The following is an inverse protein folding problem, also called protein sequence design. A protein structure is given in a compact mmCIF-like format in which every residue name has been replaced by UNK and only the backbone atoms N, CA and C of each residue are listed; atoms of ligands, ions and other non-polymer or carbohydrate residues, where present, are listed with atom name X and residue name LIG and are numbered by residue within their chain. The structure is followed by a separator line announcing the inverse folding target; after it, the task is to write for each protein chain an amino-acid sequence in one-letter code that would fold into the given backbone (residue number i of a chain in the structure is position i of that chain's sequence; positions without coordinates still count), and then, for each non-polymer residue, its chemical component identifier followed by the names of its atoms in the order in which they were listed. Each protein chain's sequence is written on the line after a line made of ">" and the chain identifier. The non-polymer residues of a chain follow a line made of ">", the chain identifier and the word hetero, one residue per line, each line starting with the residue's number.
data_IF_608478652713
#
_entry.id   IF_608478652713
#
_cell.length_a   1.000
_cell.length_b   1.000
_cell.length_c   1.000
_cell.angle_alpha   90.00
_cell.angle_beta   90.00
_cell.angle_gamma   90.00
#
_symmetry.space_group_name_H-M   'P 1'
#
loop_
_entity.id
_entity.type
_entity.pdbx_description
1 polymer ?
#
# COMPACT_ATOMS: atom_id res chain seq x y z
N UNK A 1 19.23 -4.78 3.95
CA UNK A 1 18.96 -4.49 3.59
C UNK A 1 18.28 -4.00 2.91
N UNK A 2 18.66 -3.87 2.75
CA UNK A 2 18.75 -3.28 1.77
C UNK A 2 17.90 -2.18 1.55
N UNK A 3 18.68 -1.48 2.19
CA UNK A 3 18.94 0.03 2.52
C UNK A 3 18.91 0.24 1.09
N UNK A 4 19.84 0.14 0.23
CA UNK A 4 19.86 0.28 -0.88
C UNK A 4 18.92 0.29 -2.33
N UNK A 5 18.27 -0.69 -1.79
CA UNK A 5 16.75 -0.75 -2.21
C UNK A 5 16.04 0.19 -3.04
N UNK A 6 15.91 1.14 -1.99
CA UNK A 6 14.94 2.43 -1.86
C UNK A 6 15.41 3.27 -2.80
N UNK A 7 14.58 3.64 -4.16
CA UNK A 7 14.58 4.40 -4.81
C UNK A 7 14.36 5.91 -4.76
N UNK A 8 14.67 7.23 -5.35
CA UNK A 8 14.84 8.64 -5.31
C UNK A 8 13.22 8.19 -6.06
N UNK A 9 11.94 8.87 -5.89
CA UNK A 9 11.16 9.05 -6.77
C UNK A 9 10.42 10.23 -7.43
N UNK A 10 10.06 10.07 -8.56
CA UNK A 10 9.45 11.65 -8.80
C UNK A 10 8.62 12.00 -9.02
N UNK A 11 7.31 11.16 -8.20
CA UNK A 11 5.84 11.58 -7.72
C UNK A 11 5.75 11.93 -6.15
N UNK A 12 6.62 11.81 -5.35
CA UNK A 12 6.51 12.12 -4.48
C UNK A 12 7.97 12.04 -3.59
N UNK A 13 8.33 12.93 -3.02
CA UNK A 13 9.57 12.94 -2.63
C UNK A 13 9.74 12.44 -1.24
N UNK A 14 8.62 12.46 -0.43
CA UNK A 14 8.71 12.11 1.12
C UNK A 14 8.21 10.51 1.17
N UNK A 15 8.19 9.56 -0.22
CA UNK A 15 7.67 8.57 0.09
C UNK A 15 9.23 7.76 -0.53
N UNK A 16 9.52 7.10 0.00
CA UNK A 16 10.96 6.06 -0.36
C UNK A 16 9.91 4.97 -0.71
N UNK A 17 10.05 3.99 -1.70
CA UNK A 17 9.89 2.69 -1.61
C UNK A 17 11.28 2.03 -2.63
N UNK A 18 10.96 0.81 -2.35
CA UNK A 18 11.33 -0.41 -3.39
C UNK A 18 10.52 -1.51 -4.19
N UNK A 19 11.29 -1.69 -4.86
CA UNK A 19 10.62 -2.67 -5.26
C UNK A 19 10.73 -4.19 -5.13
N UNK A 20 9.87 -4.92 -5.03
CA UNK A 20 10.01 -6.58 -4.47
C UNK A 20 10.17 -7.24 -5.08
N UNK A 21 8.43 -6.90 -6.46
CA UNK A 21 8.33 -7.74 -7.30
C UNK A 21 7.53 -6.74 -7.79
N UNK A 22 7.98 -6.94 -9.69
CA UNK A 22 7.36 -6.19 -10.74
C UNK A 22 5.76 -6.77 -11.07
N UNK A 23 5.09 -6.26 -11.46
CA UNK A 23 3.96 -6.57 -11.88
C UNK A 23 4.03 -5.85 -13.36
N UNK A 24 2.46 -6.11 -14.07
CA UNK A 24 2.53 -5.76 -15.38
C UNK A 24 1.18 -4.82 -15.50
N UNK A 25 1.07 -4.57 -16.86
CA UNK A 25 -0.03 -3.34 -17.30
C UNK A 25 0.14 -2.03 -16.70
N UNK A 26 -0.67 -1.18 -17.02
CA UNK A 26 -0.87 0.22 -16.62
C UNK A 26 -0.91 0.63 -15.31
N UNK A 27 -0.86 1.56 -14.72
CA UNK A 27 -0.71 1.80 -13.39
C UNK A 27 -2.06 1.76 -13.20
N UNK A 28 -2.04 1.94 -11.85
CA UNK A 28 -3.55 1.83 -11.15
C UNK A 28 -4.23 3.18 -11.05
N UNK A 29 -5.01 3.77 -11.48
CA UNK A 29 -5.78 5.04 -11.71
C UNK A 29 -6.66 5.30 -10.39
N UNK A 30 -7.23 6.78 -10.08
CA UNK A 30 -7.31 6.88 -9.01
C UNK A 30 -9.20 6.85 -9.48
N UNK A 31 -9.70 6.31 -8.68
CA UNK A 31 -10.99 6.21 -8.57
C UNK A 31 -11.14 4.44 -8.92
N UNK A 32 -10.31 3.78 -9.14
CA UNK A 32 -10.27 2.16 -9.62
C UNK A 32 -10.38 0.86 -8.32
N UNK A 33 -11.38 0.20 -8.49
CA UNK A 33 -11.41 -1.09 -7.48
C UNK A 33 -10.66 -1.49 -7.34
N UNK A 34 -9.16 -1.43 -6.44
CA UNK A 34 -8.15 -2.54 -6.19
C UNK A 34 -8.55 -3.97 -5.34
N UNK A 35 -7.60 -4.57 -4.80
CA UNK A 35 -7.70 -5.73 -4.28
C UNK A 35 -6.23 -5.58 -3.69
N UNK A 36 -6.00 -5.24 -2.52
CA UNK A 36 -4.22 -4.91 -2.52
C UNK A 36 -4.08 -6.21 -0.39
N UNK A 37 -2.72 -6.20 -0.98
CA UNK A 37 -2.30 -7.13 0.70
C UNK A 37 -1.00 -6.08 1.28
N UNK A 38 -1.33 -5.98 2.59
CA UNK A 38 -0.13 -5.31 3.02
C UNK A 38 -0.24 -5.41 4.72
N UNK A 39 1.57 -5.36 4.87
CA UNK A 39 1.62 -5.73 5.92
C UNK A 39 2.24 -3.73 6.90
N UNK A 40 1.96 -3.43 7.75
CA UNK A 40 2.23 -2.67 8.43
C UNK A 40 3.04 -2.10 9.34
N UNK A 41 4.23 -1.66 10.00
CA UNK A 41 5.34 -1.84 10.80
C UNK A 41 5.86 -0.53 11.69
N UNK A 42 5.58 -0.46 12.80
CA UNK A 42 6.24 1.01 12.91
C UNK A 42 7.25 0.35 14.18
N UNK A 43 8.28 1.12 14.03
CA UNK A 43 9.87 0.99 14.78
C UNK A 43 10.15 -0.88 14.87
N UNK A 44 9.78 -1.78 13.77
CA UNK A 44 9.39 -2.65 13.64
C UNK A 44 8.55 -4.02 14.12
N UNK A 45 7.92 -3.17 14.75
CA UNK A 45 6.70 -4.66 15.49
C UNK A 45 5.45 -4.09 14.11
N UNK A 46 4.78 -5.03 13.86
CA UNK A 46 4.06 -5.43 13.31
C UNK A 46 2.74 -4.70 13.82
N UNK A 47 2.14 -3.52 13.12
CA UNK A 47 0.18 -3.56 13.29
C UNK A 47 -0.62 -3.77 12.58
N UNK A 48 -0.61 -4.04 11.35
CA UNK A 48 -1.67 -4.13 10.35
C UNK A 48 -0.81 -5.46 9.13
N UNK A 49 -1.36 -6.83 8.81
CA UNK A 49 -0.92 -7.61 8.65
C UNK A 49 -2.28 -8.31 7.86
N UNK A 50 -2.43 -7.50 6.53
CA UNK A 50 -3.65 -8.65 5.57
C UNK A 50 -2.85 -9.46 4.72
N UNK A 51 -1.52 -9.94 4.61
CA UNK A 51 -0.63 -11.07 4.13
C UNK A 51 -1.11 -12.24 4.87
N UNK A 52 -1.29 -12.10 5.85
CA UNK A 52 -1.34 -13.35 6.66
C UNK A 52 -3.12 -13.51 6.80
N UNK A 53 -4.04 -12.60 6.57
CA UNK A 53 -5.57 -13.13 6.55
C UNK A 53 -5.99 -13.78 5.10
N UNK A 54 -7.17 -14.76 5.03
CA UNK A 54 -7.74 -15.14 4.28
C UNK A 54 -8.22 -14.14 2.87
N UNK A 55 -8.66 -13.11 3.33
CA UNK A 55 -9.05 -12.40 2.51
C UNK A 55 -8.36 -10.90 2.47
N UNK A 56 -8.27 -10.45 1.19
CA UNK A 56 -7.48 -8.85 1.01
C UNK A 56 -8.48 -8.44 1.62
N UNK A 57 -7.76 -6.87 1.45
CA UNK A 57 -8.39 -5.54 1.29
C UNK A 57 -8.94 -5.05 -0.07
N UNK A 58 -9.86 -4.68 0.28
CA UNK A 58 -10.56 -3.81 -1.50
C UNK A 58 -10.93 -2.31 -0.98
N UNK A 59 -10.41 -1.37 -1.89
CA UNK A 59 -10.99 0.04 -1.81
C UNK A 59 -10.63 0.43 -3.43
N UNK A 60 -11.00 1.65 -3.38
CA UNK A 60 -10.98 2.23 -4.47
C UNK A 60 -9.79 3.63 -3.91
N UNK A 61 -8.48 3.21 -4.97
CA UNK A 61 -7.60 3.83 -5.00
C UNK A 61 -7.67 5.38 -5.29
N UNK A 62 -7.02 6.27 -4.38
CA UNK A 62 -6.64 7.83 -4.73
C UNK A 62 -7.49 8.71 -3.49
N UNK A 63 -8.53 7.60 -2.80
CA UNK A 63 -10.23 8.71 -3.09
C UNK A 63 -10.03 8.95 -1.18
N UNK A 64 -8.80 9.00 -0.47
CA UNK A 64 -8.92 9.37 0.86
C UNK A 64 -9.10 8.51 1.87
N UNK A 65 -9.55 6.80 1.35
CA UNK A 65 -10.11 5.68 2.40
C UNK A 65 -8.95 4.88 3.26
N UNK A 66 -7.72 5.35 2.92
CA UNK A 66 -6.18 4.89 3.71
C UNK A 66 -5.32 5.88 3.88
N UNK A 67 -4.06 5.48 4.64
CA UNK A 67 -3.15 6.89 4.50
C UNK A 67 -2.78 7.04 3.31
N UNK A 68 -3.23 8.52 3.44
CA UNK A 68 -1.88 9.12 2.05
C UNK A 68 -0.83 8.60 1.72
N UNK A 69 0.08 8.57 2.14
CA UNK A 69 1.17 7.46 1.77
C UNK A 69 1.45 6.48 0.78
N UNK A 70 0.11 5.41 1.30
CA UNK A 70 -0.57 4.26 1.27
C UNK A 70 -1.22 4.90 -0.48
N UNK A 71 -2.36 5.49 -0.48
CA UNK A 71 -3.04 5.92 -1.44
C UNK A 71 -2.04 6.03 -2.58
N UNK A 72 -1.77 6.98 -2.31
CA UNK A 72 -0.20 7.81 -3.23
C UNK A 72 0.56 6.59 -4.00
N UNK A 73 0.93 5.99 -3.27
CA UNK A 73 1.57 4.80 -3.73
C UNK A 73 0.91 3.95 -4.32
N UNK A 74 0.16 3.06 -4.45
CA UNK A 74 -0.72 2.65 -5.13
C UNK A 74 -1.14 2.97 -6.76
N UNK A 75 -1.38 4.22 -6.63
CA UNK A 75 -1.91 4.72 -8.08
C UNK A 75 0.12 5.24 -8.73
N UNK A 76 0.65 4.64 -8.21
CA UNK A 76 2.08 4.17 -9.22
C UNK A 76 2.40 2.74 -9.68
N UNK A 77 1.51 2.45 -8.85
CA UNK A 77 1.79 0.69 -8.83
C UNK A 77 1.00 0.08 -9.94
N UNK A 78 1.32 -1.04 -10.73
CA UNK A 78 0.63 -1.83 -11.38
C UNK A 78 0.15 -3.12 -11.05
N UNK A 79 -0.41 -4.18 -11.25
CA UNK A 79 -1.32 -5.14 -10.69
C UNK A 79 -0.22 -6.09 -10.40
N UNK A 80 0.09 -7.09 -9.55
CA UNK A 80 1.33 -7.79 -9.55
C UNK A 80 2.33 -7.03 -9.01
N UNK A 81 2.53 -5.73 -8.90
CA UNK A 81 3.45 -4.98 -7.93
C UNK A 81 3.47 -5.73 -6.69
N UNK A 82 4.74 -5.36 -6.07
CA UNK A 82 4.99 -5.19 -4.49
C UNK A 82 6.14 -4.59 -4.16
N UNK A 83 5.68 -3.22 -3.57
CA UNK A 83 6.57 -2.77 -2.78
C UNK A 83 6.68 -2.83 -1.85
N UNK A 84 7.84 -1.92 -0.86
CA UNK A 84 8.13 -1.84 0.21
C UNK A 84 8.11 -0.19 0.42
N UNK A 85 7.37 0.64 1.45
CA UNK A 85 7.26 2.33 1.39
C UNK A 85 7.34 2.54 2.54
N UNK A 86 8.22 3.75 2.98
CA UNK A 86 8.20 4.28 4.12
C UNK A 86 8.04 5.45 3.81
N UNK A 87 7.17 6.25 4.85
CA UNK A 87 6.61 7.60 5.05
C UNK A 87 6.06 8.23 6.45
N UNK A 88 6.46 9.13 6.32
CA UNK A 88 5.63 9.98 7.65
C UNK A 88 5.02 11.34 7.77
N UNK A 89 4.62 11.98 8.64
CA UNK A 89 4.09 12.87 8.60
C UNK A 89 2.87 13.43 8.05
N UNK A 90 2.28 14.11 7.25
CA UNK A 90 0.89 14.10 6.75
C UNK A 90 0.80 13.34 6.09
N UNK A 91 1.62 12.29 5.54
CA UNK A 91 1.40 10.87 4.83
C UNK A 91 0.84 9.63 5.60
N UNK A 92 1.08 9.89 6.75
CA UNK A 92 0.80 8.70 7.75
C UNK A 92 -0.53 9.32 8.57
N UNK A 93 -0.23 8.29 9.93
CA UNK A 93 -1.73 8.41 10.61
C UNK A 93 -1.64 10.29 10.99
N UNK A 94 -2.95 10.35 11.09
CA UNK A 94 -3.51 11.69 11.37
C UNK A 94 -3.81 11.83 12.84
N UNK A 95 -4.35 10.57 13.27
CA UNK A 95 -4.21 11.00 14.85
C UNK A 95 -3.44 9.83 15.55
N UNK A 96 -3.00 9.61 16.72
CA UNK A 96 -2.44 8.76 17.15
C UNK A 96 -3.22 7.26 17.26
N UNK A 97 -2.46 6.87 17.27
CA UNK A 97 -3.41 4.94 17.50
C UNK A 97 -2.94 4.73 19.23
N UNK A 98 -4.06 4.10 19.92
CA UNK A 98 -3.33 3.23 20.86
C UNK A 98 -3.25 2.14 21.48
N UNK A 99 -2.21 1.78 22.22
CA UNK A 99 -1.84 0.43 22.34
C UNK A 99 -3.34 -0.44 22.61
N UNK A 100 -2.69 -1.49 22.09
CA UNK A 100 -4.12 -2.56 22.27
C UNK A 100 -3.55 -3.71 22.20
N UNK A 101 -3.86 -5.05 23.02
CA UNK A 101 -3.29 -6.15 22.44
C UNK A 101 -2.63 -6.61 20.73
N UNK A 102 -1.28 -6.92 21.06
CA UNK A 102 -0.95 -7.67 20.02
C UNK A 102 -0.38 -6.15 18.84
N UNK A 103 -0.81 -4.56 19.05
CA UNK A 103 -0.62 -3.72 18.41
C UNK A 103 0.24 -1.88 19.21
N UNK A 104 1.46 -2.23 18.92
CA UNK A 104 2.43 -1.15 19.23
C UNK A 104 1.01 0.28 19.67
N UNK A 105 1.14 1.17 20.16
CA UNK A 105 1.04 2.46 20.53
C UNK A 105 2.12 3.35 19.16
N UNK A 106 0.92 4.17 18.40
CA UNK A 106 1.19 4.80 17.28
C UNK A 106 1.04 5.82 17.01
N UNK A 107 2.01 7.07 17.02
CA UNK A 107 1.80 8.56 17.48
C UNK A 107 1.52 9.34 16.13
N UNK A 108 1.23 10.18 16.20
CA UNK A 108 0.46 11.05 15.10
C UNK A 108 1.94 11.16 14.15
N UNK A 109 1.60 11.11 12.69
CA UNK A 109 2.84 11.41 12.14
C UNK A 109 3.93 10.32 12.09
N UNK A 110 3.57 9.38 12.58
CA UNK A 110 4.87 8.19 12.81
C UNK A 110 5.63 7.73 11.62
N UNK A 111 6.37 7.62 11.29
CA UNK A 111 7.37 7.09 10.28
C UNK A 111 6.78 5.50 10.29
N UNK A 112 6.47 4.92 9.30
CA UNK A 112 5.54 3.80 9.36
C UNK A 112 6.59 3.04 8.42
N UNK A 113 6.50 1.62 7.91
CA UNK A 113 7.14 1.12 6.75
C UNK A 113 5.70 0.19 6.76
N UNK A 114 5.63 -0.17 5.40
CA UNK A 114 4.65 -0.72 4.66
C UNK A 114 5.01 -1.68 3.54
N UNK A 115 5.21 -2.79 3.44
CA UNK A 115 4.82 -3.95 2.24
C UNK A 115 3.36 -3.89 1.86
N UNK A 116 3.54 -3.16 0.53
CA UNK A 116 1.90 -3.31 -0.13
C UNK A 116 2.45 -3.89 -1.81
N UNK A 117 1.02 -4.92 -1.87
CA UNK A 117 0.79 -5.60 -2.88
C UNK A 117 -0.19 -5.06 -3.93
N UNK A 118 -0.63 -5.12 -4.78
CA UNK A 118 -1.30 -4.54 -5.93
C UNK A 118 -1.84 -6.08 -6.09
N UNK A 119 -3.28 -6.80 -5.54
CA UNK A 119 -3.35 -8.22 -6.10
C UNK A 119 -3.97 -8.08 -7.90
N UNK A 120 -5.12 -7.69 -7.85
CA UNK A 120 -5.94 -7.26 -8.56
C UNK A 120 -6.71 -6.15 -8.73
N UNK A 121 -7.30 -5.75 -9.52
CA UNK A 121 -8.55 -4.93 -9.96
C UNK A 121 -9.28 -5.87 -10.59
N UNK A 122 -10.68 -5.98 -9.55
CA UNK A 122 -11.80 -6.96 -9.78
C UNK A 122 -12.71 -6.13 -10.94
N UNK A 123 -12.99 -6.97 -11.64
CA UNK A 123 -13.87 -6.83 -13.47
C UNK A 123 -12.76 -6.51 -14.46
N UNK A 124 -11.81 -6.84 -13.91
CA UNK A 124 -10.98 -6.50 -15.45
C UNK A 124 -9.99 -7.77 -15.41
N UNK A 125 -9.27 -7.92 -16.77
CA UNK A 125 -8.84 -9.11 -17.26
C UNK A 125 -9.97 -9.86 -17.61
N UNK A 126 -9.35 -11.18 -17.58
CA UNK A 126 -10.08 -12.12 -17.96
C UNK A 126 -11.81 -12.49 -17.76
N UNK A 127 -12.07 -12.07 -16.30
CA UNK A 127 -13.28 -12.23 -16.25
C UNK A 127 -14.26 -10.71 -16.70
N UNK A 128 -13.54 -10.12 -16.50
CA UNK A 128 -14.29 -8.58 -17.74
C UNK A 128 -14.07 -8.89 -19.25
N UNK A 129 -12.87 -9.10 -19.73
CA UNK A 129 -13.43 -9.63 -20.96
C UNK A 129 -14.31 -10.78 -21.02
N UNK A 130 -14.82 -11.57 -20.70
CA UNK A 130 -15.57 -12.65 -20.78
C UNK A 130 -16.97 -11.90 -20.30
N UNK A 131 -17.42 -10.88 -19.81
CA UNK A 131 -18.51 -10.12 -19.68
C UNK A 131 -18.61 -9.98 -21.00
N UNK A 132 -18.07 -9.36 -22.21
CA UNK A 132 -18.39 -8.92 -23.27
C UNK A 132 -18.62 -9.72 -24.24
N UNK A 133 -18.83 -11.63 -24.15
CA UNK A 133 -18.42 -12.10 -24.29
C UNK A 133 -20.36 -12.55 -24.84
#
# INVERSE_FOLDING_TARGET
>A
MPLLSYFYNSWNKEIQYSVVKSGKGDPIQVGQLVEVRFLGKYKGTTFDDTFSTPEPYYFRAGTGTILKGLDDTITQMKVGDRWLVNFKGDLSFQEAKKSQPGRPRIPQGAEVDYEVEVVNIPGMGDDFIADFE
#
